data_IF_222747414321
#
_entry.id   IF_222747414321
#
_cell.length_a   1.000
_cell.length_b   1.000
_cell.length_c   1.000
_cell.angle_alpha   90.00
_cell.angle_beta   90.00
_cell.angle_gamma   90.00
#
_symmetry.space_group_name_H-M   'P 1'
#
loop_
_entity.id
_entity.type
_entity.pdbx_description
1 polymer ?
#
# COMPACT_ATOMS: atom_id res chain seq x y z
N UNK A 1 1.12 4.84 -0.12
CA UNK A 1 -0.79 4.83 0.72
C UNK A 1 -0.77 6.49 1.02
N UNK A 2 0.05 6.73 2.43
CA UNK A 2 -0.09 8.26 3.01
C UNK A 2 0.43 9.65 1.65
N UNK A 3 0.99 8.75 0.98
CA UNK A 3 1.64 9.80 -0.18
C UNK A 3 0.78 10.20 -1.04
N UNK A 4 -0.59 8.95 -1.11
CA UNK A 4 -1.15 9.34 -2.13
C UNK A 4 -2.35 9.98 -1.56
N UNK A 5 -2.71 9.91 -0.80
CA UNK A 5 -3.67 10.33 -0.20
C UNK A 5 -3.16 12.13 0.12
N UNK A 6 -1.87 12.26 0.40
CA UNK A 6 -1.48 13.61 0.66
C UNK A 6 -1.48 14.64 -0.84
N UNK A 7 -1.07 13.62 -1.97
CA UNK A 7 -1.38 14.05 -3.40
C UNK A 7 -2.47 14.39 -3.78
N UNK A 8 -3.90 13.44 -3.35
CA UNK A 8 -5.22 13.58 -4.33
C UNK A 8 -6.15 14.05 -3.24
N UNK A 9 -5.93 13.91 -1.99
CA UNK A 9 -7.06 13.52 -1.06
C UNK A 9 -6.87 14.68 0.25
N UNK A 10 -5.90 14.93 0.62
CA UNK A 10 -5.29 15.74 2.27
C UNK A 10 -5.72 16.86 1.83
N UNK A 11 -6.08 17.93 3.09
CA UNK A 11 -6.57 19.30 3.16
C UNK A 11 -5.21 19.47 3.45
N UNK A 12 -5.17 21.00 2.93
CA UNK A 12 -3.71 21.99 3.41
C UNK A 12 -3.70 21.95 4.73
N UNK A 13 -4.47 21.79 5.62
CA UNK A 13 -5.09 21.39 7.17
C UNK A 13 -3.99 20.15 8.00
N UNK A 14 -4.40 19.27 6.78
CA UNK A 14 -3.91 17.69 6.88
C UNK A 14 -2.58 17.88 6.84
N UNK A 15 -1.78 18.52 5.82
CA UNK A 15 -0.82 18.79 4.95
C UNK A 15 0.10 19.69 6.20
N UNK A 16 -0.41 20.37 6.41
CA UNK A 16 0.53 21.32 7.47
C UNK A 16 0.98 20.50 9.29
N UNK A 17 -0.07 19.43 9.60
CA UNK A 17 0.24 19.03 10.55
C UNK A 17 1.68 17.79 10.58
N UNK A 18 1.51 17.46 8.85
CA UNK A 18 2.88 16.80 8.64
C UNK A 18 3.53 16.96 8.23
N UNK A 19 3.82 18.30 7.93
CA UNK A 19 5.00 19.67 7.53
C UNK A 19 5.33 20.25 8.97
N UNK A 20 4.93 19.42 10.05
CA UNK A 20 5.36 20.55 11.40
C UNK A 20 6.60 20.13 12.00
N UNK A 21 7.12 20.87 12.60
CA UNK A 21 7.96 20.25 13.74
C UNK A 21 8.09 19.69 14.03
N UNK A 22 8.81 18.48 14.87
CA UNK A 22 8.27 17.53 15.61
C UNK A 22 8.93 18.07 16.99
N UNK A 23 7.43 18.07 17.69
CA UNK A 23 7.31 18.38 19.07
C UNK A 23 6.19 17.40 20.04
N UNK A 24 6.18 17.75 21.46
CA UNK A 24 5.24 17.42 22.15
C UNK A 24 3.07 17.87 21.46
N UNK A 25 3.53 18.95 21.08
CA UNK A 25 2.34 19.66 20.97
C UNK A 25 2.13 18.96 19.24
N UNK A 26 2.89 19.22 18.31
CA UNK A 26 2.66 18.78 16.67
C UNK A 26 2.07 17.43 17.05
N UNK A 27 2.94 16.60 17.98
CA UNK A 27 2.81 14.86 18.04
C UNK A 27 1.52 14.85 18.50
N UNK A 28 0.79 15.47 19.20
CA UNK A 28 -0.66 15.59 20.19
C UNK A 28 -1.58 15.65 18.55
N UNK A 29 -1.52 16.58 17.85
CA UNK A 29 -2.03 17.59 16.85
C UNK A 29 -2.27 16.36 15.81
N UNK A 30 -0.88 15.40 15.65
CA UNK A 30 -1.12 14.30 14.46
C UNK A 30 -1.92 13.18 15.14
N UNK A 31 -2.04 12.93 16.28
CA UNK A 31 -3.24 11.80 15.96
C UNK A 31 -4.38 12.25 15.74
N UNK A 32 -5.21 13.56 14.99
CA UNK A 32 -5.95 13.80 14.33
C UNK A 32 -6.54 13.56 12.82
N UNK A 33 -5.29 12.96 12.22
CA UNK A 33 -5.04 12.49 10.98
C UNK A 33 -5.73 11.17 10.89
N UNK A 34 -6.62 11.30 9.85
CA UNK A 34 -7.13 9.94 9.26
C UNK A 34 -6.33 8.98 9.42
N UNK A 35 -6.87 7.62 9.62
CA UNK A 35 -6.79 6.10 9.59
C UNK A 35 -6.87 5.62 8.27
N UNK A 36 -6.20 4.78 8.31
CA UNK A 36 -6.39 4.39 6.49
C UNK A 36 -6.88 3.72 6.09
N UNK A 37 -8.09 3.53 6.55
CA UNK A 37 -9.48 2.99 6.10
C UNK A 37 -9.99 4.26 5.36
N UNK A 38 -9.98 5.34 6.35
CA UNK A 38 -9.89 6.66 5.95
C UNK A 38 -9.59 7.50 4.93
N UNK A 39 -8.50 7.20 4.66
CA UNK A 39 -7.55 7.78 3.63
C UNK A 39 -8.06 6.95 2.53
N UNK A 40 -8.53 5.82 2.36
CA UNK A 40 -8.66 4.84 1.56
C UNK A 40 -10.15 5.60 0.75
N UNK A 41 -11.17 5.92 1.89
CA UNK A 41 -12.70 5.95 1.43
C UNK A 41 -12.36 7.64 0.92
N UNK A 42 -11.51 8.75 1.45
CA UNK A 42 -11.43 10.12 0.91
C UNK A 42 -10.47 9.65 -0.48
N UNK A 43 -9.59 9.00 -0.68
CA UNK A 43 -8.58 8.63 -2.01
C UNK A 43 -9.77 7.99 -3.40
N UNK A 44 -10.90 7.31 -2.67
CA UNK A 44 -12.17 6.40 -3.41
C UNK A 44 -12.82 8.13 -4.16
N UNK A 45 -13.03 8.99 -3.36
CA UNK A 45 -13.80 10.37 -3.86
C UNK A 45 -12.93 11.03 -4.78
N UNK A 46 -11.62 11.45 -4.50
CA UNK A 46 -10.79 12.39 -5.31
C UNK A 46 -9.77 11.85 -6.36
N UNK A 47 -9.38 10.59 -6.22
CA UNK A 47 -8.13 10.34 -6.58
C UNK A 47 -8.38 9.53 -8.48
N UNK A 48 -7.31 9.77 -9.22
CA UNK A 48 -7.93 8.96 -10.65
C UNK A 48 -8.40 7.83 -10.15
N UNK A 49 -9.18 7.26 -11.14
CA UNK A 49 -9.79 5.92 -11.54
C UNK A 49 -8.48 4.74 -10.90
N UNK A 50 -7.51 5.35 -12.10
CA UNK A 50 -5.89 4.33 -12.15
C UNK A 50 -5.38 4.10 -11.25
N UNK A 51 -5.20 5.55 -10.47
CA UNK A 51 -4.41 5.36 -8.79
C UNK A 51 -5.20 4.93 -7.74
N UNK A 52 -6.19 4.32 -7.85
CA UNK A 52 -7.31 3.62 -6.51
C UNK A 52 -7.23 2.43 -6.83
N UNK A 53 -7.47 1.62 -7.91
CA UNK A 53 -7.76 0.65 -8.20
C UNK A 53 -6.60 -0.76 -7.90
N UNK A 54 -5.24 -0.53 -7.89
CA UNK A 54 -4.54 -0.79 -7.36
C UNK A 54 -4.37 -0.64 -6.03
N UNK A 55 -4.75 -0.36 -5.22
CA UNK A 55 -5.01 0.09 -4.07
C UNK A 55 -5.78 -0.74 -3.04
N UNK A 56 -6.91 -0.69 -4.19
CA UNK A 56 -8.42 -1.97 -3.74
C UNK A 56 -7.84 -3.51 -3.61
N UNK A 57 -7.42 -3.29 -4.74
CA UNK A 57 -7.06 -4.80 -5.04
C UNK A 57 -6.10 -5.05 -4.58
N UNK A 58 -5.06 -4.59 -3.85
CA UNK A 58 -4.09 -5.03 -3.00
C UNK A 58 -4.69 -4.98 -1.42
N UNK A 59 -5.72 -4.15 -1.27
CA UNK A 59 -5.99 -4.15 0.03
C UNK A 59 -7.27 -5.25 0.08
N UNK A 60 -8.23 -5.86 -0.84
CA UNK A 60 -8.86 -6.95 -0.56
C UNK A 60 -7.74 -8.34 -0.97
N UNK A 61 -7.11 -8.51 -1.39
CA UNK A 61 -6.18 -9.69 -1.72
C UNK A 61 -4.81 -9.92 -0.62
N UNK A 62 -4.27 -8.53 -0.33
CA UNK A 62 -3.10 -9.02 0.44
C UNK A 62 -2.85 -8.62 1.82
N UNK A 63 -3.85 -7.49 2.31
CA UNK A 63 -3.46 -6.76 3.43
C UNK A 63 -4.40 -7.68 4.85
N UNK A 64 -4.62 -7.70 4.61
CA UNK A 64 -5.34 -8.84 6.26
C UNK A 64 -4.04 -10.01 6.39
N UNK A 65 -3.51 -10.98 5.36
CA UNK A 65 -2.23 -11.98 5.54
C UNK A 65 -1.44 -11.38 6.18
N UNK A 66 -1.05 -10.38 5.37
CA UNK A 66 0.41 -9.32 5.35
C UNK A 66 0.55 -8.94 6.98
N UNK A 67 -0.53 -8.51 7.42
CA UNK A 67 -0.65 -8.04 8.97
C UNK A 67 -0.45 -9.01 9.74
N UNK A 68 -0.98 -10.53 9.43
CA UNK A 68 -0.92 -11.53 10.03
C UNK A 68 0.77 -12.31 10.58
N UNK A 69 1.48 -12.30 9.58
CA UNK A 69 2.67 -12.56 8.90
C UNK A 69 3.30 -11.86 9.64
N UNK A 70 3.68 -10.08 9.91
CA UNK A 70 4.95 -9.48 10.04
C UNK A 70 4.68 -9.23 11.56
N UNK A 71 3.68 -9.02 12.29
CA UNK A 71 3.29 -8.67 13.52
C UNK A 71 3.48 -9.55 14.61
N UNK A 72 4.02 -10.68 14.17
CA UNK A 72 4.50 -11.96 15.40
C UNK A 72 2.79 -12.23 15.77
N UNK A 73 1.97 -12.47 14.89
CA UNK A 73 0.98 -13.10 14.65
C UNK A 73 0.40 -14.62 14.63
N UNK A 74 -0.32 -15.25 14.95
CA UNK A 74 -0.62 -16.78 15.46
C UNK A 74 0.30 -17.42 14.10
N UNK A 75 0.54 -17.06 12.88
CA UNK A 75 0.91 -17.84 11.73
C UNK A 75 2.87 -17.54 11.75
N UNK A 76 3.31 -16.08 12.54
CA UNK A 76 4.58 -16.10 12.74
C UNK A 76 5.03 -16.97 13.75
N UNK A 77 4.33 -16.93 14.93
CA UNK A 77 4.56 -18.07 16.04
C UNK A 77 5.15 -19.44 15.85
N UNK A 78 3.87 -20.10 14.97
CA UNK A 78 3.67 -21.32 14.05
C UNK A 78 4.64 -21.59 13.52
N UNK A 79 4.87 -20.44 12.05
CA UNK A 79 5.83 -20.85 11.23
C UNK A 79 7.16 -20.95 12.29
N UNK A 80 7.87 -20.10 12.92
CA UNK A 80 8.81 -20.48 13.71
C UNK A 80 9.22 -22.07 14.22
N UNK A 81 8.30 -22.62 14.14
CA UNK A 81 8.54 -23.89 14.91
C UNK A 81 8.68 -24.72 13.43
N UNK A 82 7.60 -24.67 12.46
CA UNK A 82 7.21 -25.70 11.49
C UNK A 82 8.13 -25.28 10.36
N UNK A 83 8.76 -24.17 10.12
CA UNK A 83 9.50 -23.71 8.82
C UNK A 83 7.76 -23.07 8.00
N UNK A 84 8.35 -22.63 6.70
CA UNK A 84 7.11 -22.25 5.59
C UNK A 84 7.15 -23.01 4.67
N UNK A 85 6.10 -22.61 4.50
CA UNK A 85 5.59 -23.58 2.88
C UNK A 85 5.97 -22.78 1.89
N UNK A 86 6.61 -23.43 1.06
CA UNK A 86 7.23 -22.42 0.14
C UNK A 86 6.30 -21.97 -0.86
N UNK A 87 4.72 -22.42 -1.45
CA UNK A 87 3.85 -21.50 -1.61
C UNK A 87 3.71 -20.38 -1.23
N UNK A 88 3.98 -20.76 0.44
CA UNK A 88 3.28 -19.30 1.14
C UNK A 88 4.26 -17.95 0.72
N UNK A 89 5.58 -19.01 1.02
CA UNK A 89 6.80 -17.65 0.64
C UNK A 89 6.40 -17.30 -0.77
N UNK A 90 6.31 -17.58 -1.56
CA UNK A 90 6.02 -17.33 -2.79
C UNK A 90 5.23 -16.22 -2.81
N UNK A 91 4.06 -16.02 -2.22
CA UNK A 91 2.87 -15.52 -2.29
C UNK A 91 3.15 -14.31 -1.56
N UNK A 92 3.87 -14.54 -0.17
CA UNK A 92 4.43 -13.26 0.74
C UNK A 92 5.14 -12.28 -0.82
N UNK A 93 5.96 -13.10 -1.26
CA UNK A 93 6.87 -11.75 -2.50
C UNK A 93 6.12 -11.39 -3.36
N UNK A 94 5.09 -12.23 -3.77
CA UNK A 94 4.34 -11.84 -4.71
C UNK A 94 3.63 -10.69 -4.09
N UNK A 95 2.98 -10.89 -3.32
CA UNK A 95 2.33 -9.49 -2.26
C UNK A 95 3.65 -8.08 -1.94
N UNK A 96 4.33 -8.76 -1.54
CA UNK A 96 5.89 -7.54 -1.79
C UNK A 96 5.85 -6.64 -2.62
N UNK A 97 5.94 -7.32 -4.35
CA UNK A 97 5.93 -6.82 -5.34
C UNK A 97 5.34 -5.82 -5.81
N UNK A 98 3.52 -6.36 -5.15
CA UNK A 98 2.33 -5.71 -4.99
C UNK A 98 2.50 -4.23 -4.82
N UNK A 99 3.37 -4.34 -3.60
CA UNK A 99 3.81 -2.77 -2.30
C UNK A 99 4.35 -2.06 -3.53
N UNK A 100 5.96 -2.67 -3.68
CA UNK A 100 6.50 -1.90 -4.31
C UNK A 100 6.38 -1.84 -6.09
N UNK A 101 4.96 -2.13 -6.40
CA UNK A 101 4.21 -1.34 -7.86
C UNK A 101 3.79 -0.15 -7.32
N UNK A 102 3.30 -0.06 -6.34
CA UNK A 102 2.04 0.95 -5.89
C UNK A 102 3.27 1.96 -5.57
N UNK A 103 4.25 2.10 -5.35
CA UNK A 103 5.89 3.03 -4.81
C UNK A 103 6.23 3.15 -6.60
N UNK A 104 6.48 2.40 -7.04
CA UNK A 104 6.99 2.13 -8.91
C UNK A 104 5.86 3.98 -9.17
N UNK A 105 4.15 3.61 -9.00
CA UNK A 105 3.09 4.17 -9.79
C UNK A 105 2.83 5.56 -9.02
N UNK A 106 3.42 5.52 -7.98
CA UNK A 106 3.30 6.90 -6.87
C UNK A 106 4.54 7.69 -7.46
N UNK A 107 5.80 7.11 -7.41
CA UNK A 107 6.99 7.78 -7.94
C UNK A 107 6.87 8.19 -9.55
N UNK A 108 6.18 7.43 -10.22
CA UNK A 108 5.82 7.72 -11.93
C UNK A 108 5.29 8.86 -12.31
N UNK A 109 4.11 9.22 -11.22
CA UNK A 109 3.06 10.30 -11.47
C UNK A 109 4.04 11.33 -10.83
N UNK A 110 4.24 11.66 -9.52
CA UNK A 110 5.24 12.48 -9.25
C UNK A 110 6.42 12.81 -9.93
N UNK A 111 6.51 12.14 -11.11
CA UNK A 111 7.28 12.97 -12.23
C UNK A 111 6.70 13.53 -13.15
N UNK A 112 5.58 13.84 -13.62
CA UNK A 112 4.39 14.54 -14.18
C UNK A 112 4.88 14.23 -15.44
N UNK A 113 5.66 12.95 -15.91
CA UNK A 113 5.62 12.32 -17.29
C UNK A 113 4.83 10.93 -17.65
N UNK A 114 3.67 11.34 -18.25
CA UNK A 114 2.80 10.21 -18.49
C UNK A 114 3.53 9.17 -19.25
N UNK A 115 4.18 9.32 -19.91
CA UNK A 115 4.93 8.15 -20.73
C UNK A 115 5.74 6.91 -19.70
N UNK A 116 6.16 7.91 -18.46
CA UNK A 116 6.54 6.83 -17.82
C UNK A 116 5.76 6.18 -17.01
N UNK A 117 4.49 7.04 -16.40
CA UNK A 117 3.59 6.66 -16.02
C UNK A 117 2.90 5.17 -16.53
N UNK A 118 2.54 5.25 -17.81
CA UNK A 118 1.96 3.87 -18.90
C UNK A 118 2.82 3.07 -18.79
N UNK A 119 4.28 3.37 -18.86
CA UNK A 119 5.22 2.03 -18.90
C UNK A 119 5.32 1.40 -17.88
N UNK A 120 5.27 2.19 -16.79
CA UNK A 120 4.81 1.35 -15.08
C UNK A 120 3.62 0.64 -14.98
N UNK A 121 2.24 0.97 -15.71
CA UNK A 121 1.20 0.56 -15.79
C UNK A 121 1.47 -0.96 -16.96
N UNK A 122 2.13 -0.51 -17.88
CA UNK A 122 2.70 -2.48 -18.83
C UNK A 122 3.43 -3.17 -17.99
N UNK A 123 4.45 -2.69 -17.44
CA UNK A 123 5.21 -3.58 -16.59
C UNK A 123 4.38 -4.54 -15.39
N UNK A 124 3.26 -4.11 -15.12
CA UNK A 124 2.39 -5.20 -14.65
C UNK A 124 1.85 -6.51 -15.16
N UNK A 125 1.73 -5.90 -16.29
CA UNK A 125 0.89 -6.98 -17.73
C UNK A 125 2.21 -7.33 -17.67
N UNK A 126 3.36 -6.88 -18.07
CA UNK A 126 4.74 -7.75 -18.47
C UNK A 126 5.08 -8.77 -17.54
N UNK A 127 5.05 -8.63 -15.68
CA UNK A 127 5.55 -9.45 -15.25
C UNK A 127 4.63 -9.74 -13.81
N UNK A 128 2.91 -10.32 -14.98
CA UNK A 128 1.77 -10.54 -14.09
C UNK A 128 1.87 -11.80 -13.33
N UNK A 129 3.08 -12.79 -13.42
CA UNK A 129 3.25 -13.82 -12.44
C UNK A 129 3.96 -13.27 -11.46
N UNK A 130 4.38 -12.26 -11.34
CA UNK A 130 5.16 -11.71 -10.26
C UNK A 130 4.64 -11.50 -9.39
N UNK A 131 3.08 -11.36 -9.38
CA UNK A 131 2.46 -10.30 -8.56
C UNK A 131 0.92 -11.12 -8.20
N UNK A 132 0.96 -10.75 -6.72
CA UNK A 132 -0.53 -11.48 -6.32
C UNK A 132 -1.45 -11.44 -6.95
N UNK A 133 -2.10 -11.97 -7.93
CA UNK A 133 -3.12 -11.75 -8.97
C UNK A 133 -4.17 -12.19 -8.41
N UNK A 134 -5.32 -11.66 -7.81
CA UNK A 134 -6.93 -11.68 -7.65
C UNK A 134 -7.29 -13.47 -6.90
N UNK A 135 -6.91 -13.15 -5.52
CA UNK A 135 -7.21 -14.39 -4.17
C UNK A 135 -6.38 -14.48 -3.55
N UNK A 136 -6.87 -15.18 -1.97
CA UNK A 136 -6.95 -14.93 -0.85
C UNK A 136 -5.06 -15.63 -0.60
N UNK A 137 -4.58 -15.72 0.67
CA UNK A 137 -3.22 -16.04 0.68
C UNK A 137 -3.32 -17.20 1.50
N UNK A 138 -2.57 -18.49 1.45
CA UNK A 138 -2.83 -19.55 1.41
C UNK A 138 -2.27 -20.07 2.73
N UNK A 139 -3.17 -20.26 3.57
CA UNK A 139 -3.02 -20.42 5.18
C UNK A 139 -1.82 -21.37 5.71
#
# INVERSE_FOLDING_TARGET
MRGMWVLYAASDIAVSKLTAELNTESQRRANNLPMLSEMISQLQKKAPQNAIDPILEFKEYSWKPLSSYVHGGLHAVNRHSKGYPVAMLEQVLKASNGVNGLVAVFGSILTGQTTLTRDVYKSFDKYADCFQMKGPMAL
#
